data_IF_228352606894
#
_entry.id   IF_228352606894
#
_cell.length_a   1.000
_cell.length_b   1.000
_cell.length_c   1.000
_cell.angle_alpha   90.00
_cell.angle_beta   90.00
_cell.angle_gamma   90.00
#
_symmetry.space_group_name_H-M   'P 1'
#
loop_
_entity.id
_entity.type
_entity.pdbx_description
1 polymer ?
#
# COMPACT_ATOMS: atom_id res chain seq x y z
N UNK A 1 -0.39 11.88 5.34
CA UNK A 1 -1.62 12.09 4.42
C UNK A 1 -2.99 11.34 4.31
N UNK A 2 -4.03 11.45 5.38
CA UNK A 2 -5.38 10.78 5.57
C UNK A 2 -6.43 11.61 5.22
N UNK A 3 -6.61 12.21 4.00
CA UNK A 3 -7.87 13.02 3.69
C UNK A 3 -9.34 12.15 3.37
N UNK A 4 -10.06 12.54 4.37
CA UNK A 4 -11.63 12.02 4.24
C UNK A 4 -11.64 10.47 4.40
N UNK A 5 -12.94 9.98 3.84
CA UNK A 5 -13.72 8.97 4.24
C UNK A 5 -13.45 8.28 2.94
N UNK A 6 -12.49 6.73 2.83
CA UNK A 6 -12.51 5.79 1.37
C UNK A 6 -14.00 6.37 0.64
N UNK A 7 -13.64 6.65 -1.04
CA UNK A 7 -14.79 6.36 -1.44
C UNK A 7 -15.35 5.18 -1.24
N UNK A 8 -16.85 5.30 -1.47
CA UNK A 8 -17.63 3.80 -1.65
C UNK A 8 -17.72 3.25 -2.78
N UNK A 9 -18.03 1.71 -3.24
CA UNK A 9 -18.00 1.61 -4.55
C UNK A 9 -19.04 1.98 -5.36
N UNK A 10 -20.47 1.94 -4.56
CA UNK A 10 -21.11 2.90 -5.50
C UNK A 10 -20.25 4.62 -6.26
N UNK A 11 -20.25 5.27 -5.04
CA UNK A 11 -19.28 6.37 -5.34
C UNK A 11 -18.29 6.26 -6.64
N UNK A 12 -17.87 5.49 -6.76
CA UNK A 12 -16.89 5.06 -7.97
C UNK A 12 -17.45 4.82 -8.87
N UNK A 13 -18.19 3.97 -8.58
CA UNK A 13 -19.32 3.49 -10.04
C UNK A 13 -19.95 4.59 -10.99
N UNK A 14 -20.37 5.69 -10.10
CA UNK A 14 -20.88 7.11 -10.59
C UNK A 14 -20.02 8.08 -10.92
N UNK A 15 -18.78 8.26 -10.56
CA UNK A 15 -17.99 8.56 -11.18
C UNK A 15 -17.41 8.18 -12.07
N UNK A 16 -17.31 6.95 -12.36
CA UNK A 16 -17.13 6.52 -13.87
C UNK A 16 -18.14 6.48 -14.89
N UNK A 17 -19.01 6.07 -14.52
CA UNK A 17 -20.40 6.62 -15.06
C UNK A 17 -20.83 7.62 -15.79
N UNK A 18 -20.59 8.72 -14.88
CA UNK A 18 -20.11 10.84 -15.67
C UNK A 18 -19.22 10.40 -16.22
N UNK A 19 -18.09 9.70 -16.32
CA UNK A 19 -16.83 10.28 -16.79
C UNK A 19 -17.19 9.67 -18.56
N UNK A 20 -17.47 8.38 -18.42
CA UNK A 20 -17.70 7.63 -19.55
C UNK A 20 -19.27 8.60 -20.47
N UNK A 21 -19.66 8.92 -19.54
CA UNK A 21 -21.33 9.83 -20.28
C UNK A 21 -20.31 11.31 -21.06
N UNK A 22 -19.19 11.53 -20.91
CA UNK A 22 -18.55 12.87 -21.43
C UNK A 22 -18.34 13.87 -20.45
N UNK A 23 -18.72 14.06 -19.13
CA UNK A 23 -19.06 15.22 -18.41
C UNK A 23 -17.59 15.59 -17.53
N UNK A 24 -16.98 16.34 -17.59
CA UNK A 24 -15.81 16.82 -17.37
C UNK A 24 -15.32 16.81 -15.92
N UNK A 25 -14.40 16.89 -15.28
CA UNK A 25 -13.76 16.64 -13.84
C UNK A 25 -14.51 17.64 -12.95
N UNK A 26 -14.95 18.78 -13.86
CA UNK A 26 -15.07 19.99 -12.51
C UNK A 26 -17.27 19.68 -12.44
N UNK A 27 -17.54 19.53 -13.65
CA UNK A 27 -18.53 18.85 -13.44
C UNK A 27 -18.96 17.50 -12.36
N UNK A 28 -18.00 16.72 -12.72
CA UNK A 28 -18.21 15.39 -11.98
C UNK A 28 -17.78 15.88 -9.73
N UNK A 29 -17.00 16.61 -10.32
CA UNK A 29 -16.83 17.27 -8.68
C UNK A 29 -18.01 17.67 -7.89
N UNK A 30 -18.78 18.71 -8.70
CA UNK A 30 -19.99 19.60 -8.45
C UNK A 30 -21.48 18.75 -8.04
N UNK A 31 -21.27 17.16 -8.98
CA UNK A 31 -22.24 16.59 -8.68
C UNK A 31 -22.27 15.78 -7.54
N UNK A 32 -20.59 15.00 -7.87
CA UNK A 32 -20.22 13.67 -6.37
C UNK A 32 -19.89 14.56 -5.29
N UNK A 33 -19.41 16.02 -4.81
CA UNK A 33 -19.35 16.76 -4.03
C UNK A 33 -17.66 16.26 -3.33
N UNK A 34 -17.03 15.67 -4.20
CA UNK A 34 -15.47 15.70 -4.06
C UNK A 34 -14.20 16.46 -4.40
N UNK A 35 -13.41 16.45 -3.63
CA UNK A 35 -12.17 16.74 -4.45
C UNK A 35 -11.63 16.80 -5.91
N UNK A 36 -11.45 17.49 -6.61
CA UNK A 36 -11.22 17.33 -7.83
C UNK A 36 -9.92 15.97 -7.78
N UNK A 37 -8.85 16.16 -6.93
CA UNK A 37 -7.92 15.37 -6.94
C UNK A 37 -8.32 14.22 -6.43
N UNK A 38 -9.17 13.43 -5.96
CA UNK A 38 -9.79 12.38 -5.47
C UNK A 38 -10.70 11.95 -6.59
N UNK A 39 -11.47 12.81 -7.60
CA UNK A 39 -12.04 11.94 -8.86
C UNK A 39 -10.64 12.12 -10.06
N UNK A 40 -9.60 12.64 -10.15
CA UNK A 40 -8.61 12.13 -10.70
C UNK A 40 -8.43 11.08 -9.84
N UNK A 41 -8.23 10.32 -8.67
CA UNK A 41 -7.34 9.39 -8.60
C UNK A 41 -8.37 8.13 -9.05
N UNK A 42 -9.44 8.30 -8.71
CA UNK A 42 -10.45 7.28 -9.19
C UNK A 42 -10.58 7.33 -10.60
N UNK A 43 -10.55 8.09 -11.11
CA UNK A 43 -10.45 8.10 -12.98
C UNK A 43 -8.86 7.45 -13.27
N UNK A 44 -7.96 7.88 -12.48
CA UNK A 44 -6.54 7.48 -12.61
C UNK A 44 -6.50 5.91 -12.73
N UNK A 45 -5.99 5.53 -13.82
CA UNK A 45 -5.51 4.07 -13.81
C UNK A 45 -5.07 3.75 -12.39
N UNK A 46 -4.29 2.82 -11.26
CA UNK A 46 -3.74 2.67 -10.51
C UNK A 46 -2.70 2.31 -11.03
N UNK A 47 -1.60 2.96 -10.59
CA UNK A 47 -0.09 2.41 -10.94
C UNK A 47 0.35 1.28 -10.21
N UNK A 48 0.15 0.20 -10.78
CA UNK A 48 0.33 -1.33 -9.61
C UNK A 48 2.01 -1.02 -9.02
N UNK A 49 2.84 -0.33 -9.92
CA UNK A 49 3.90 -0.39 -9.33
C UNK A 49 3.92 0.91 -8.02
N UNK A 50 3.27 1.79 -7.54
CA UNK A 50 3.16 2.43 -6.74
C UNK A 50 2.30 1.85 -5.77
N UNK A 51 1.59 1.20 -5.83
CA UNK A 51 1.08 0.14 -5.01
C UNK A 51 2.43 -0.72 -4.37
N UNK A 52 2.98 -1.73 -4.76
CA UNK A 52 4.15 -2.18 -4.53
C UNK A 52 5.17 -1.42 -3.80
N UNK A 53 4.91 -0.58 -3.99
CA UNK A 53 5.85 0.21 -3.03
C UNK A 53 5.91 1.04 -1.52
N UNK A 54 4.39 0.92 -1.65
CA UNK A 54 3.94 1.63 -0.24
C UNK A 54 3.81 0.89 0.62
N UNK A 55 4.39 -0.13 1.50
CA UNK A 55 4.48 -0.73 2.61
C UNK A 55 5.95 0.22 3.57
N UNK A 56 5.80 -0.31 4.67
CA UNK A 56 7.41 0.34 5.25
C UNK A 56 8.48 -0.45 4.95
N UNK A 57 9.56 -0.07 4.82
CA UNK A 57 10.70 -1.20 4.00
C UNK A 57 10.67 -2.05 5.42
N UNK A 58 11.16 -3.20 4.58
CA UNK A 58 11.44 -4.21 6.01
C UNK A 58 12.92 -3.77 7.06
N UNK A 59 12.63 -4.57 7.68
CA UNK A 59 13.62 -4.26 8.75
C UNK A 59 14.84 -5.08 8.09
N UNK A 60 14.42 -6.10 7.77
CA UNK A 60 15.52 -7.60 7.15
C UNK A 60 15.58 -7.36 6.09
N UNK A 61 16.96 -7.47 5.08
CA UNK A 61 17.19 -7.54 4.01
C UNK A 61 16.63 -9.22 3.71
N UNK A 62 16.78 -9.58 2.65
CA UNK A 62 16.28 -10.95 1.75
C UNK A 62 17.56 -11.58 2.60
N UNK A 63 18.51 -11.62 2.54
CA UNK A 63 19.91 -12.24 2.49
C UNK A 63 19.85 -12.59 4.26
N UNK A 64 19.21 -11.52 5.16
CA UNK A 64 19.13 -11.81 6.84
C UNK A 64 18.12 -12.47 6.47
N UNK A 65 16.87 -12.70 6.18
CA UNK A 65 15.63 -13.32 6.45
C UNK A 65 16.14 -15.11 6.07
N UNK A 66 16.86 -15.07 5.16
CA UNK A 66 17.49 -16.45 4.71
C UNK A 66 18.48 -17.73 5.43
N UNK A 67 18.81 -16.44 6.23
CA UNK A 67 20.06 -16.78 6.98
C UNK A 67 19.40 -17.32 8.35
N UNK A 68 18.71 -16.50 8.69
CA UNK A 68 17.30 -16.85 9.84
C UNK A 68 16.82 -17.93 9.79
N UNK A 69 15.89 -18.42 8.57
CA UNK A 69 15.23 -19.61 7.88
C UNK A 69 16.62 -20.55 8.04
N UNK A 70 17.08 -20.58 7.65
CA UNK A 70 18.50 -21.74 7.84
C UNK A 70 18.75 -21.88 9.19
N UNK A 71 19.31 -20.97 9.80
CA UNK A 71 19.50 -21.25 11.18
C UNK A 71 18.36 -21.60 12.28
N UNK A 72 17.40 -21.37 12.14
CA UNK A 72 16.04 -22.18 12.84
C UNK A 72 15.55 -23.41 12.47
N UNK A 73 16.12 -23.79 11.07
CA UNK A 73 15.91 -25.02 10.45
C UNK A 73 17.25 -26.26 11.42
N UNK A 74 18.46 -25.59 11.37
CA UNK A 74 19.09 -26.53 11.89
C UNK A 74 19.25 -27.00 12.90
N UNK A 75 18.90 -26.00 14.35
CA UNK A 75 18.97 -26.12 16.09
C UNK A 75 17.97 -25.08 16.31
N UNK A 76 17.13 -25.00 17.62
CA UNK A 76 16.51 -25.00 17.93
C UNK A 76 17.41 -23.66 18.88
N UNK A 77 17.31 -22.62 18.03
CA UNK A 77 17.91 -21.50 18.93
C UNK A 77 16.83 -20.56 19.32
N UNK A 78 17.06 -19.62 20.18
CA UNK A 78 16.15 -18.48 20.96
C UNK A 78 15.90 -17.94 19.46
N UNK A 79 15.21 -16.57 19.42
CA UNK A 79 15.24 -15.50 18.84
C UNK A 79 16.27 -14.28 19.01
N UNK A 80 16.64 -14.27 20.60
CA UNK A 80 17.83 -13.25 20.92
C UNK A 80 18.81 -14.41 20.03
N UNK A 81 19.35 -15.68 20.30
CA UNK A 81 20.43 -15.58 20.00
C UNK A 81 20.57 -15.20 18.44
N UNK A 82 19.61 -15.63 17.90
CA UNK A 82 19.53 -15.64 16.09
C UNK A 82 19.80 -14.07 15.96
N UNK A 83 19.36 -13.32 16.48
CA UNK A 83 19.59 -11.56 16.87
C UNK A 83 21.26 -11.53 17.24
N UNK A 84 21.96 -11.92 17.81
CA UNK A 84 22.82 -11.98 18.33
C UNK A 84 24.10 -12.10 17.26
N UNK A 85 23.35 -13.21 17.14
CA UNK A 85 24.75 -14.22 16.00
C UNK A 85 24.93 -13.68 14.51
N UNK A 86 23.79 -13.13 14.41
CA UNK A 86 23.27 -12.12 12.79
C UNK A 86 23.74 -11.10 13.02
N UNK A 87 24.09 -10.57 14.13
CA UNK A 87 23.97 -8.82 14.47
C UNK A 87 22.65 -8.45 13.92
N UNK A 88 21.28 -8.50 13.98
CA UNK A 88 20.47 -8.19 13.34
C UNK A 88 19.62 -6.75 13.96
N UNK A 89 19.33 -5.81 12.90
CA UNK A 89 18.84 -4.79 13.99
C UNK A 89 17.35 -4.38 13.61
N UNK A 90 16.99 -5.35 14.26
CA UNK A 90 15.60 -5.93 14.28
C UNK A 90 14.84 -5.78 15.67
N UNK A 91 13.64 -5.83 16.21
CA UNK A 91 13.41 -5.53 18.05
C UNK A 91 13.14 -7.64 17.48
N UNK A 92 13.05 -8.00 19.22
CA UNK A 92 12.41 -9.45 19.25
C UNK A 92 10.97 -9.53 19.70
#
# INVERSE_FOLDING_TARGET
>A
MGRGPSFFEEERGRIKGLAEGGFSGREITRCVRRSPQEIANVLGKPNKASLAAQGRPKALTALQVRQVVRAAATVDYTANELKTTYNLQCSL
#
